data_IF_561689084501
#
_entry.id   IF_561689084501
#
_cell.length_a   1.000
_cell.length_b   1.000
_cell.length_c   1.000
_cell.angle_alpha   90.00
_cell.angle_beta   90.00
_cell.angle_gamma   90.00
#
_symmetry.space_group_name_H-M   'P 1'
#
loop_
_entity.id
_entity.type
_entity.pdbx_description
1 polymer ?
#
# COMPACT_ATOMS: atom_id res chain seq x y z
N UNK A 1 -10.77 33.98 -26.99
CA UNK A 1 -10.21 34.50 -25.98
C UNK A 1 -9.03 34.46 -25.94
N UNK A 2 -7.89 34.62 -25.85
CA UNK A 2 -6.93 34.56 -25.75
C UNK A 2 -6.65 34.48 -24.33
N UNK A 3 -5.89 33.71 -23.47
CA UNK A 3 -5.39 32.92 -22.20
C UNK A 3 -3.85 33.36 -22.19
N UNK A 4 -3.42 33.87 -21.23
CA UNK A 4 -1.51 34.00 -21.55
C UNK A 4 -1.53 33.13 -19.80
N UNK A 5 -0.16 32.39 -20.01
CA UNK A 5 0.41 31.39 -19.25
C UNK A 5 0.61 32.06 -18.01
N UNK A 6 -0.10 30.62 -17.17
CA UNK A 6 -0.07 30.63 -15.86
C UNK A 6 -1.63 31.61 -15.37
N UNK A 7 -2.35 31.48 -16.20
CA UNK A 7 -3.87 31.89 -15.46
C UNK A 7 -4.72 30.30 -14.60
N UNK A 8 -5.37 31.17 -13.93
CA UNK A 8 -6.47 29.72 -13.75
C UNK A 8 -7.92 29.94 -14.58
N UNK A 9 -8.25 29.59 -15.14
CA UNK A 9 -9.40 29.66 -15.94
C UNK A 9 -10.56 28.14 -15.40
N UNK A 10 -12.06 28.98 -15.11
CA UNK A 10 -12.98 28.27 -15.50
C UNK A 10 -13.73 27.45 -17.19
N UNK A 11 -13.37 26.24 -17.03
CA UNK A 11 -14.12 25.92 -18.53
C UNK A 11 -14.80 25.23 -18.06
N UNK A 12 -16.01 25.77 -18.85
CA UNK A 12 -17.66 24.91 -18.90
C UNK A 12 -18.12 24.29 -19.94
N UNK A 13 -18.31 23.48 -20.54
CA UNK A 13 -19.09 22.14 -21.22
C UNK A 13 -20.22 21.64 -21.02
N UNK A 14 -21.04 20.84 -22.02
CA UNK A 14 -21.88 19.78 -21.60
C UNK A 14 -21.48 18.49 -21.39
N UNK A 15 -20.27 18.53 -21.79
CA UNK A 15 -19.96 16.69 -22.30
C UNK A 15 -18.08 16.52 -21.06
N UNK A 16 -18.59 17.62 -20.29
CA UNK A 16 -17.61 17.52 -19.50
C UNK A 16 -17.53 16.28 -18.02
N UNK A 17 -18.21 15.18 -18.46
CA UNK A 17 -18.52 14.14 -17.62
C UNK A 17 -18.01 13.33 -17.71
N UNK A 18 -17.58 12.88 -16.30
CA UNK A 18 -16.10 11.79 -16.66
C UNK A 18 -14.71 12.01 -16.77
N UNK A 19 -14.38 13.78 -17.06
CA UNK A 19 -13.20 14.34 -17.25
C UNK A 19 -12.59 14.07 -16.16
N UNK A 20 -11.18 13.32 -15.58
CA UNK A 20 -10.15 13.42 -14.61
C UNK A 20 -9.08 14.24 -13.86
N UNK A 21 -9.23 14.85 -12.87
CA UNK A 21 -8.47 16.09 -12.32
C UNK A 21 -6.54 15.39 -12.97
N UNK A 22 -6.36 16.47 -13.91
CA UNK A 22 -4.95 16.49 -13.72
C UNK A 22 -5.19 15.86 -15.59
N UNK A 23 -5.69 15.33 -16.13
CA UNK A 23 -6.14 15.72 -17.75
C UNK A 23 -5.24 16.68 -18.48
N UNK A 24 -4.74 16.81 -19.58
CA UNK A 24 -4.31 17.87 -20.29
C UNK A 24 -5.56 18.29 -20.92
N UNK A 25 -5.38 19.07 -21.63
CA UNK A 25 -6.43 20.29 -22.34
C UNK A 25 -5.62 21.05 -23.20
N UNK A 26 -6.76 20.36 -24.69
CA UNK A 26 -6.24 21.11 -26.03
C UNK A 26 -7.46 21.43 -26.29
N UNK A 27 -7.02 22.53 -26.80
CA UNK A 27 -8.27 23.46 -27.61
C UNK A 27 -7.29 24.14 -28.97
N UNK A 28 -8.69 23.45 -29.80
CA UNK A 28 -7.75 24.11 -31.11
C UNK A 28 -9.71 24.25 -31.85
N UNK A 29 -9.71 25.43 -33.19
CA UNK A 29 -10.41 25.10 -34.20
C UNK A 29 -10.55 24.36 -35.13
N UNK A 30 -9.28 23.63 -35.85
CA UNK A 30 -9.21 22.90 -36.84
C UNK A 30 -9.54 21.34 -36.81
N UNK A 31 -10.31 21.02 -37.24
CA UNK A 31 -10.29 19.06 -36.96
C UNK A 31 -9.74 18.45 -37.60
N UNK A 32 -8.52 18.90 -38.07
CA UNK A 32 -7.53 17.93 -38.56
C UNK A 32 -6.79 17.99 -37.23
N UNK A 33 -6.42 18.61 -36.42
CA UNK A 33 -5.73 19.05 -35.09
C UNK A 33 -6.45 18.02 -34.25
N UNK A 34 -7.70 18.00 -34.51
CA UNK A 34 -8.70 17.87 -33.27
C UNK A 34 -8.29 16.03 -33.29
N UNK A 35 -7.74 15.46 -34.36
CA UNK A 35 -7.90 13.80 -34.53
C UNK A 35 -6.59 13.57 -34.07
N UNK A 36 -5.59 15.05 -34.41
CA UNK A 36 -3.75 13.94 -33.34
C UNK A 36 -3.97 14.38 -31.87
N UNK A 37 -4.65 15.60 -31.39
CA UNK A 37 -4.70 15.22 -30.18
C UNK A 37 -5.41 14.30 -29.54
N UNK A 38 -6.77 13.82 -30.21
CA UNK A 38 -7.11 12.86 -29.68
C UNK A 38 -6.21 11.35 -29.83
N UNK A 39 -5.41 11.22 -30.46
CA UNK A 39 -4.14 10.21 -30.53
C UNK A 39 -3.13 10.32 -29.28
N UNK A 40 -2.87 11.20 -29.35
CA UNK A 40 -2.01 12.05 -28.14
C UNK A 40 -2.57 11.95 -26.91
N UNK A 41 -4.03 12.40 -26.60
CA UNK A 41 -4.11 11.83 -25.33
C UNK A 41 -4.68 10.48 -25.26
N UNK A 42 -4.94 10.13 -26.39
CA UNK A 42 -5.32 8.13 -26.43
C UNK A 42 -3.81 7.58 -25.77
N UNK A 43 -2.83 8.27 -26.40
CA UNK A 43 -1.17 7.55 -25.72
C UNK A 43 -1.05 7.92 -24.59
N UNK A 44 -1.24 8.75 -24.32
CA UNK A 44 -1.08 9.58 -22.42
C UNK A 44 -2.03 8.96 -21.50
N UNK A 45 -2.95 8.20 -21.95
CA UNK A 45 -4.28 7.83 -20.96
C UNK A 45 -3.21 6.33 -21.22
N UNK A 46 -3.13 5.64 -22.15
CA UNK A 46 -2.20 4.13 -22.17
C UNK A 46 -1.16 4.10 -21.46
N UNK A 47 -0.27 5.05 -21.58
CA UNK A 47 0.86 5.21 -20.59
C UNK A 47 0.42 4.94 -18.89
N UNK A 48 -0.52 5.88 -18.38
CA UNK A 48 -1.24 5.68 -17.58
C UNK A 48 -2.03 4.21 -16.90
N UNK A 49 -2.04 3.32 -18.08
CA UNK A 49 -2.35 2.17 -17.30
C UNK A 49 -0.95 1.41 -16.74
N UNK A 50 -1.36 1.69 -15.55
CA UNK A 50 -0.52 0.57 -14.91
C UNK A 50 -0.64 -1.25 -15.08
N UNK A 51 0.82 -1.52 -15.51
CA UNK A 51 0.20 -3.18 -15.17
C UNK A 51 0.15 -3.56 -13.59
N UNK A 52 -1.36 -3.81 -13.48
CA UNK A 52 -1.93 -3.96 -12.04
C UNK A 52 -1.52 -5.56 -11.89
N UNK A 53 -0.72 -6.03 -10.61
CA UNK A 53 -0.64 -7.41 -10.54
C UNK A 53 -2.14 -7.93 -9.80
N UNK A 54 -1.84 -9.39 -9.75
CA UNK A 54 -3.32 -9.91 -9.26
C UNK A 54 -3.36 -9.57 -7.53
N UNK A 55 -2.11 -9.25 -7.36
CA UNK A 55 -1.77 -9.21 -5.28
C UNK A 55 -0.92 -8.38 -5.59
N UNK A 56 -1.41 -7.08 -5.03
CA UNK A 56 -0.38 -5.80 -4.72
C UNK A 56 -1.20 -4.74 -3.78
N UNK A 57 -0.68 -3.45 -3.87
CA UNK A 57 -1.44 -2.69 -2.97
C UNK A 57 -2.55 -1.62 -3.68
N UNK A 58 -3.64 -1.50 -3.29
CA UNK A 58 -4.58 -0.27 -3.77
C UNK A 58 -4.52 1.23 -3.36
N UNK A 59 -4.06 1.89 -5.17
CA UNK A 59 -3.75 3.07 -4.52
C UNK A 59 -5.02 4.23 -4.91
N UNK A 60 -4.88 4.87 -4.05
CA UNK A 60 -6.16 6.04 -4.54
C UNK A 60 -5.39 7.68 -4.13
N UNK A 61 -5.28 8.23 -5.66
CA UNK A 61 -5.20 9.30 -5.62
C UNK A 61 -5.86 10.80 -6.49
N UNK A 62 -5.85 11.86 -5.53
CA UNK A 62 -6.44 13.22 -6.62
C UNK A 62 -6.12 13.42 -7.94
N UNK A 63 -4.94 13.27 -8.60
CA UNK A 63 -4.53 13.35 -9.59
C UNK A 63 -3.90 12.36 -10.25
N UNK A 64 -3.89 12.53 -12.01
CA UNK A 64 -3.04 11.45 -12.88
C UNK A 64 -1.78 11.54 -12.39
N UNK A 65 -1.12 12.45 -12.10
CA UNK A 65 -0.25 13.07 -12.11
C UNK A 65 0.92 12.41 -10.70
N UNK A 66 -0.13 12.62 -9.68
CA UNK A 66 -0.17 11.72 -8.22
C UNK A 66 0.54 10.25 -8.16
N UNK A 67 -0.68 9.69 -8.91
CA UNK A 67 -1.09 8.33 -9.19
C UNK A 67 0.53 8.20 -9.75
N UNK A 68 1.03 8.62 -11.22
CA UNK A 68 2.08 8.19 -11.88
C UNK A 68 3.11 8.15 -10.92
N UNK A 69 3.32 9.22 -9.99
CA UNK A 69 4.71 9.80 -9.01
C UNK A 69 4.64 8.58 -8.38
N UNK A 70 3.37 7.87 -7.58
CA UNK A 70 3.08 7.13 -6.60
C UNK A 70 3.31 5.90 -7.38
N UNK A 71 3.30 5.24 -8.07
CA UNK A 71 3.30 4.22 -8.88
C UNK A 71 4.94 4.04 -9.14
N UNK A 72 5.46 5.08 -9.86
CA UNK A 72 6.61 4.86 -10.43
C UNK A 72 7.28 4.67 -8.73
N UNK A 73 7.59 5.64 -7.93
CA UNK A 73 8.27 5.19 -6.66
C UNK A 73 7.69 3.64 -5.61
N UNK A 74 6.81 3.14 -5.68
CA UNK A 74 6.41 2.02 -5.26
C UNK A 74 7.18 0.97 -6.30
N UNK A 75 6.85 0.73 -7.69
CA UNK A 75 7.73 0.22 -8.77
C UNK A 75 9.35 0.28 -8.11
N UNK A 76 9.78 1.16 -8.41
CA UNK A 76 11.35 1.09 -7.53
C UNK A 76 11.40 0.27 -6.70
N UNK A 77 10.96 0.53 -5.65
CA UNK A 77 10.74 -0.46 -4.24
C UNK A 77 10.44 -1.54 -4.76
N UNK A 78 9.98 -2.16 -5.73
CA UNK A 78 9.35 -3.49 -6.12
C UNK A 78 8.20 -4.20 -5.18
N UNK A 79 7.40 -2.68 -4.81
CA UNK A 79 6.23 -3.10 -3.94
C UNK A 79 5.13 -3.20 -4.93
N UNK A 80 4.32 -4.17 -5.45
CA UNK A 80 3.04 -4.53 -6.31
C UNK A 80 1.73 -3.98 -6.16
N UNK A 81 1.63 -3.56 -7.10
CA UNK A 81 -0.01 -2.60 -7.12
C UNK A 81 -1.09 -3.41 -7.70
N UNK A 82 -2.26 -3.83 -7.26
CA UNK A 82 -3.12 -4.51 -7.63
C UNK A 82 -4.41 -3.15 -7.97
N UNK A 83 -4.43 -2.28 -7.77
CA UNK A 83 -4.89 -1.34 -8.51
C UNK A 83 -4.77 0.09 -8.20
N UNK A 84 -4.91 0.90 -9.26
CA UNK A 84 -4.55 2.53 -8.94
C UNK A 84 -5.63 3.20 -9.72
N UNK A 85 -5.96 4.02 -8.92
CA UNK A 85 -7.36 4.44 -9.29
C UNK A 85 -7.17 6.04 -8.91
N UNK A 86 -8.31 7.30 -9.41
CA UNK A 86 -8.78 8.47 -8.99
C UNK A 86 -9.93 8.68 -8.48
N UNK A 87 -9.89 9.43 -7.23
CA UNK A 87 -11.00 9.98 -6.13
C UNK A 87 -10.97 9.04 -5.01
N UNK A 88 -12.14 9.39 -4.27
CA UNK A 88 -12.15 8.97 -2.56
C UNK A 88 -11.46 7.53 -2.83
N UNK A 89 -11.77 7.31 -1.25
CA UNK A 89 -11.49 5.58 -0.75
C UNK A 89 -12.58 5.03 -0.65
N UNK A 90 -13.23 4.32 -1.52
CA UNK A 90 -14.81 3.33 -1.29
C UNK A 90 -14.82 2.43 -0.82
N UNK A 91 -16.36 2.01 -0.09
CA UNK A 91 -16.28 0.41 0.61
C UNK A 91 -15.88 -0.58 -0.54
N UNK A 92 -15.65 -0.25 -1.44
CA UNK A 92 -15.52 -1.05 -2.62
C UNK A 92 -14.06 -1.39 -2.73
N UNK A 93 -13.34 -0.56 -2.29
CA UNK A 93 -12.38 -0.38 -2.30
C UNK A 93 -11.48 -1.23 -1.32
N UNK A 94 -11.56 -1.05 0.00
CA UNK A 94 -12.06 -2.01 1.21
C UNK A 94 -12.00 -3.26 1.16
N UNK A 95 -13.44 -3.64 0.49
CA UNK A 95 -13.57 -5.17 0.50
C UNK A 95 -12.58 -5.94 -0.28
N UNK A 96 -12.28 -4.78 -1.78
CA UNK A 96 -11.20 -5.60 -2.55
C UNK A 96 -10.39 -5.60 -1.85
N UNK A 97 -9.11 -4.75 -0.93
CA UNK A 97 -8.21 -4.97 -0.04
C UNK A 97 -8.34 -6.15 1.47
N UNK A 98 -9.39 -6.20 1.62
CA UNK A 98 -9.49 -7.39 2.32
C UNK A 98 -9.50 -8.69 1.34
N UNK A 99 -10.00 -9.35 0.32
CA UNK A 99 -9.72 -10.09 -0.52
C UNK A 99 -7.69 -10.48 -0.41
N UNK A 100 -7.36 -9.01 -0.93
CA UNK A 100 -6.14 -9.39 -1.24
C UNK A 100 -5.17 -9.44 0.06
N UNK A 101 -5.37 -9.04 1.17
CA UNK A 101 -5.23 -9.13 2.97
C UNK A 101 -4.88 -10.78 3.48
N UNK A 102 -5.99 -11.23 2.28
CA UNK A 102 -6.33 -12.97 3.12
C UNK A 102 -5.05 -13.69 1.65
N UNK A 103 -4.53 -13.15 1.28
CA UNK A 103 -3.36 -13.47 0.42
C UNK A 103 -1.45 -13.24 1.04
N UNK A 104 -1.67 -12.01 1.35
CA UNK A 104 -0.30 -11.11 1.55
C UNK A 104 -1.40 -9.95 2.71
N UNK A 105 -0.79 -10.19 4.19
CA UNK A 105 -1.40 -9.31 4.97
C UNK A 105 -0.71 -7.70 4.79
N UNK A 106 0.71 -7.28 4.40
CA UNK A 106 0.99 -6.31 3.78
C UNK A 106 0.47 -5.68 2.66
N UNK A 107 -0.24 -6.81 1.52
CA UNK A 107 -0.14 -5.63 0.64
C UNK A 107 -2.11 -5.31 0.50
N UNK A 108 -2.51 -6.06 1.16
CA UNK A 108 -4.22 -5.75 1.84
C UNK A 108 -4.52 -5.20 2.37
N UNK A 109 -3.57 -3.52 2.23
CA UNK A 109 -3.94 -2.15 2.50
C UNK A 109 -4.15 -1.15 1.24
N UNK A 110 -4.44 0.06 1.90
CA UNK A 110 -4.96 0.95 1.02
C UNK A 110 -3.59 2.45 1.01
N UNK A 111 -3.25 2.90 0.29
CA UNK A 111 -2.72 4.05 0.11
C UNK A 111 -3.47 5.09 -0.34
N UNK A 112 -3.87 6.20 0.04
CA UNK A 112 -4.68 7.39 0.33
C UNK A 112 -3.45 8.66 0.22
N UNK A 113 -3.67 9.44 -1.36
CA UNK A 113 -2.80 10.38 -1.55
C UNK A 113 -3.71 11.43 -1.46
N UNK A 114 -3.95 12.38 -0.23
CA UNK A 114 -4.47 13.75 -0.89
C UNK A 114 -6.24 13.64 -1.17
N UNK A 115 -6.72 12.26 -1.07
CA UNK A 115 -8.08 11.76 -1.45
C UNK A 115 -8.57 12.32 0.39
N UNK A 116 -10.05 11.77 -0.01
CA UNK A 116 -11.35 11.70 1.23
C UNK A 116 -10.94 9.97 1.31
N UNK A 117 -11.66 9.46 2.81
CA UNK A 117 -11.93 8.15 2.66
C UNK A 117 -13.34 8.69 2.79
N UNK A 118 -14.44 7.66 2.62
CA UNK A 118 -15.69 8.00 2.81
C UNK A 118 -16.18 7.12 4.16
N UNK A 119 -17.19 7.77 4.75
CA UNK A 119 -17.54 6.98 6.02
C UNK A 119 -18.17 5.81 6.11
N UNK A 120 -18.53 4.82 5.37
CA UNK A 120 -18.79 3.53 5.02
C UNK A 120 -17.83 2.87 4.44
N UNK A 121 -16.53 3.33 3.77
CA UNK A 121 -15.27 2.63 3.73
C UNK A 121 -14.81 2.96 5.28
N UNK A 122 -14.96 4.09 5.78
CA UNK A 122 -14.09 3.85 7.08
C UNK A 122 -14.71 2.68 8.05
N UNK A 123 -16.08 3.04 8.05
CA UNK A 123 -16.74 1.43 8.89
C UNK A 123 -16.00 0.05 8.26
N UNK A 124 -16.22 0.23 7.49
CA UNK A 124 -15.98 -1.56 6.35
C UNK A 124 -14.63 -1.60 7.19
N UNK A 125 -13.60 -0.47 7.14
CA UNK A 125 -11.70 -0.59 6.87
C UNK A 125 -11.18 -1.13 8.70
N UNK A 126 -12.49 -0.45 9.49
CA UNK A 126 -12.80 -1.01 11.43
C UNK A 126 -13.08 -2.23 11.11
N UNK A 127 -13.97 -2.96 11.03
CA UNK A 127 -14.30 -3.95 10.75
C UNK A 127 -13.98 -4.99 10.05
N UNK A 128 -13.11 -5.08 9.02
CA UNK A 128 -12.29 -5.90 8.63
C UNK A 128 -10.72 -6.05 8.48
N UNK A 129 -10.49 -4.56 9.93
CA UNK A 129 -9.16 -4.66 9.92
C UNK A 129 -8.36 -4.41 8.76
N UNK A 130 -8.61 -3.44 7.95
CA UNK A 130 -7.78 -3.08 6.38
C UNK A 130 -7.23 -1.86 7.01
N UNK A 131 -6.04 -1.45 6.87
CA UNK A 131 -5.03 -0.20 7.04
C UNK A 131 -5.41 0.68 5.81
N UNK A 132 -6.03 1.64 5.75
CA UNK A 132 -5.83 3.05 5.36
C UNK A 132 -4.34 3.64 5.97
N UNK A 133 -3.61 4.07 5.09
CA UNK A 133 -2.98 5.18 4.94
C UNK A 133 -3.18 5.98 4.00
N UNK A 134 -2.78 7.28 4.47
CA UNK A 134 -3.54 8.80 4.07
C UNK A 134 -2.85 9.92 4.34
N UNK A 135 -2.10 10.49 3.67
CA UNK A 135 -1.27 11.44 3.50
C UNK A 135 -1.23 12.82 2.59
N UNK A 136 -0.83 13.92 2.31
CA UNK A 136 -0.63 14.35 1.85
C UNK A 136 0.51 14.78 0.94
N UNK A 137 2.10 14.00 1.27
CA UNK A 137 3.18 13.67 1.20
C UNK A 137 3.66 12.76 0.09
N UNK A 138 3.64 12.17 -0.65
CA UNK A 138 4.03 11.28 -1.32
C UNK A 138 5.12 10.53 -0.64
N UNK A 139 6.40 11.00 -0.31
CA UNK A 139 7.42 10.29 0.50
C UNK A 139 6.85 9.88 1.70
N UNK A 140 6.42 10.52 2.69
CA UNK A 140 6.18 10.09 3.99
C UNK A 140 4.87 9.13 3.80
N UNK A 141 4.14 9.18 2.64
CA UNK A 141 2.73 7.89 2.54
C UNK A 141 3.42 6.44 2.48
N UNK A 142 4.91 6.45 1.67
CA UNK A 142 5.64 5.55 1.78
C UNK A 142 6.20 5.08 2.47
N UNK A 143 6.79 6.12 3.34
CA UNK A 143 8.09 5.71 4.70
C UNK A 143 6.61 5.30 5.38
N UNK A 144 5.70 5.58 5.87
CA UNK A 144 4.66 5.25 6.79
C UNK A 144 3.80 3.86 6.79
N UNK A 145 4.12 3.97 5.39
CA UNK A 145 3.87 1.85 4.95
C UNK A 145 5.00 1.49 5.27
N UNK A 146 6.32 1.49 4.58
CA UNK A 146 7.14 0.61 4.92
C UNK A 146 7.71 0.67 5.86
N UNK A 147 7.44 1.29 7.09
CA UNK A 147 8.00 1.23 8.22
C UNK A 147 6.49 0.26 9.34
N UNK A 148 5.76 0.64 8.85
CA UNK A 148 4.65 -0.62 9.45
C UNK A 148 5.30 -1.92 8.74
N UNK A 149 5.36 -1.59 7.47
CA UNK A 149 5.46 -2.92 6.85
C UNK A 149 6.86 -4.25 8.23
N UNK A 150 7.72 -3.10 8.46
CA UNK A 150 8.71 -3.70 9.19
C UNK A 150 9.29 -3.71 10.60
N UNK A 151 8.04 -2.91 11.46
CA UNK A 151 7.57 -3.17 12.39
C UNK A 151 6.61 -3.98 12.63
N UNK A 152 5.52 -5.21 11.92
CA UNK A 152 4.95 -5.91 11.74
C UNK A 152 5.40 -7.00 11.93
N UNK A 153 6.19 -6.86 10.64
CA UNK A 153 7.16 -8.60 10.51
C UNK A 153 7.95 -8.43 11.71
N UNK A 154 8.68 -7.57 12.65
CA UNK A 154 9.72 -7.67 13.90
C UNK A 154 8.00 -8.15 15.11
N UNK A 155 7.38 -7.83 14.52
CA UNK A 155 6.32 -8.14 16.03
C UNK A 155 5.62 -9.50 15.93
N UNK A 156 5.80 -10.05 14.44
CA UNK A 156 5.29 -11.51 14.16
C UNK A 156 6.21 -12.61 14.81
N UNK A 157 7.84 -11.87 13.76
CA UNK A 157 8.97 -12.96 14.40
C UNK A 157 9.04 -12.76 16.05
N UNK A 158 8.97 -11.83 16.84
CA UNK A 158 9.20 -11.68 18.43
C UNK A 158 8.04 -12.81 18.65
N UNK A 159 6.88 -12.89 18.36
CA UNK A 159 5.45 -13.72 18.81
C UNK A 159 5.70 -15.32 18.33
N UNK A 160 6.37 -15.72 17.41
CA UNK A 160 7.08 -16.95 16.78
C UNK A 160 8.28 -17.62 17.82
N UNK A 161 9.05 -16.26 18.38
CA UNK A 161 10.45 -16.23 19.18
C UNK A 161 10.05 -16.94 20.46
N UNK A 162 8.60 -16.36 20.80
CA UNK A 162 8.35 -16.29 22.47
C UNK A 162 7.68 -17.69 22.39
N UNK A 163 6.72 -18.10 21.22
CA UNK A 163 6.23 -20.11 21.55
C UNK A 163 7.07 -20.90 21.31
N UNK A 164 8.43 -20.37 20.36
CA UNK A 164 9.62 -21.38 20.16
C UNK A 164 10.09 -21.74 21.99
N UNK A 165 10.36 -22.46 21.94
CA UNK A 165 11.01 -23.48 23.38
C UNK A 165 12.59 -23.53 22.69
N UNK A 166 13.07 -22.59 22.92
CA UNK A 166 14.78 -21.95 22.72
C UNK A 166 15.26 -23.96 23.19
N UNK A 167 16.27 -24.22 22.03
CA UNK A 167 17.17 -25.54 21.92
C UNK A 167 18.06 -25.14 22.68
N UNK A 168 18.13 -25.91 23.71
CA UNK A 168 19.07 -26.16 25.00
C UNK A 168 20.23 -27.37 24.59
N UNK A 169 21.30 -27.02 24.70
CA UNK A 169 22.41 -28.55 25.11
C UNK A 169 22.49 -27.92 26.13
N UNK A 170 22.69 -29.20 27.75
CA UNK A 170 23.18 -29.07 28.36
C UNK A 170 23.90 -30.54 29.04
N UNK A 171 24.87 -30.56 30.16
CA UNK A 171 25.51 -31.78 30.49
C UNK A 171 25.30 -31.79 32.10
N UNK A 172 24.87 -33.40 32.09
CA UNK A 172 24.58 -33.65 33.29
C UNK A 172 26.24 -33.38 34.57
N UNK A 173 26.12 -33.11 35.32
CA UNK A 173 27.33 -33.03 36.03
C UNK A 173 27.63 -34.37 37.14
N UNK A 174 28.28 -35.02 37.05
CA UNK A 174 28.90 -36.19 37.44
C UNK A 174 28.60 -35.75 39.13
N UNK A 175 28.28 -36.26 40.69
CA UNK A 175 28.26 -35.85 41.63
C UNK A 175 27.74 -34.65 42.18
N UNK A 176 26.96 -33.95 41.36
CA UNK A 176 25.86 -33.06 41.62
C UNK A 176 24.45 -33.06 41.44
N UNK A 177 23.98 -34.79 42.09
CA UNK A 177 22.09 -35.14 42.06
C UNK A 177 22.15 -34.99 43.82
N UNK A 178 21.39 -34.64 43.63
CA UNK A 178 20.80 -33.65 44.85
C UNK A 178 19.40 -34.43 45.48
N UNK A 179 18.48 -35.06 44.38
CA UNK A 179 17.58 -35.80 44.46
C UNK A 179 17.42 -37.04 43.86
N UNK A 180 17.06 -38.16 43.99
CA UNK A 180 16.91 -39.15 42.86
C UNK A 180 15.42 -39.33 42.42
N UNK A 181 14.16 -38.68 43.27
CA UNK A 181 13.15 -39.11 43.20
C UNK A 181 12.15 -38.07 43.47
N UNK A 182 11.53 -37.85 43.07
CA UNK A 182 9.95 -37.02 42.82
C UNK A 182 9.16 -35.38 43.45
N UNK A 183 10.09 -34.62 42.98
CA UNK A 183 11.30 -35.27 41.59
C UNK A 183 12.61 -34.89 42.07
N UNK A 184 12.82 -35.27 40.52
CA UNK A 184 14.41 -35.47 40.52
C UNK A 184 15.16 -34.14 40.48
N UNK A 185 16.53 -33.61 41.12
CA UNK A 185 17.15 -32.26 41.08
C UNK A 185 18.90 -33.48 40.80
N UNK A 186 19.33 -32.10 39.84
CA UNK A 186 20.04 -32.91 39.78
C UNK A 186 21.67 -31.31 38.82
N UNK A 187 22.35 -31.08 39.18
CA UNK A 187 23.25 -30.19 38.48
C UNK A 187 23.42 -30.47 37.04
N UNK A 188 23.41 -29.43 36.31
CA UNK A 188 23.78 -29.46 35.30
C UNK A 188 24.69 -28.07 34.47
N UNK A 189 25.50 -28.58 33.44
CA UNK A 189 25.81 -27.14 32.69
C UNK A 189 25.45 -27.04 31.72
N UNK A 190 25.05 -25.59 31.12
CA UNK A 190 24.43 -25.22 29.81
C UNK A 190 25.64 -25.40 28.73
N UNK A 191 25.88 -26.05 27.58
CA UNK A 191 26.51 -25.63 26.58
C UNK A 191 26.53 -25.16 25.73
N UNK A 192 25.23 -25.04 25.17
CA UNK A 192 24.65 -24.19 23.90
C UNK A 192 23.43 -23.97 24.22
N UNK A 193 22.65 -22.77 23.98
CA UNK A 193 21.59 -21.47 24.10
C UNK A 193 20.90 -21.13 24.76
N UNK A 194 19.48 -20.29 24.79
CA UNK A 194 20.08 -19.01 25.57
C UNK A 194 18.73 -19.72 26.87
#
# INVERSE_FOLDING_TARGET
NEVQAAAGIKIASPDLDGVLPGSTVYATSDSAETEEFKKLLESEMKSVFIDTETTGLILKCDTIGSLEALTEMLRRKQIPISKADIGPVTRRDVMEAKAIKAKDRHLGVILSFNVKVFDDAEVESEESHIRIFEDKIIYSLIDNYSLWVEQDSADVDSAIFNEITPIAKFTFLKGYTFRNNNPAVFGIRVDAGV
#
